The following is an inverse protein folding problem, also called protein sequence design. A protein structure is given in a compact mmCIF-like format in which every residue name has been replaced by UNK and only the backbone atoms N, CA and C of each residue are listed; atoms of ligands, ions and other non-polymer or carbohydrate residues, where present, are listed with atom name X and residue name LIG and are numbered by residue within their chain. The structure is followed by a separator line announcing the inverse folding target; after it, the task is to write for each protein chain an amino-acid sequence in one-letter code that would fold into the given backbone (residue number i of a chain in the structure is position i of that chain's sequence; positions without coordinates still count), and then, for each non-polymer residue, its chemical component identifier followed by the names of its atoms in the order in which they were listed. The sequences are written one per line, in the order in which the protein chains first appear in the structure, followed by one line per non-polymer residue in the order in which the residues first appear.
data_IF_177896787778
#
_entry.id   IF_177896787778
#
_cell.length_a   1.000
_cell.length_b   1.000
_cell.length_c   1.000
_cell.angle_alpha   90.00
_cell.angle_beta   90.00
_cell.angle_gamma   90.00
#
_symmetry.space_group_name_H-M   'P 1'
#
loop_
_entity.id
_entity.type
_entity.pdbx_description
1 polymer ?
#
# COMPACT_ATOMS: atom_id res chain seq x y z
N UNK A 1 37.11 -13.06 -0.50
CA UNK A 1 36.49 -11.96 -1.09
C UNK A 1 34.73 -12.55 -1.09
N UNK A 2 34.10 -12.70 -0.12
CA UNK A 2 32.59 -13.13 -0.22
C UNK A 2 32.37 -12.92 -1.64
N UNK A 3 31.78 -13.67 -2.45
CA UNK A 3 30.31 -13.76 -2.94
C UNK A 3 28.82 -13.32 -2.02
N UNK A 4 28.83 -12.19 -2.46
CA UNK A 4 27.29 -11.76 -1.70
C UNK A 4 27.06 -12.04 -3.22
N UNK A 5 25.97 -12.87 -2.76
CA UNK A 5 24.44 -12.92 -4.24
C UNK A 5 24.30 -11.79 -4.29
N UNK A 6 24.00 -10.93 -5.65
CA UNK A 6 23.09 -9.48 -5.27
C UNK A 6 21.62 -9.78 -5.29
N UNK A 7 21.15 -9.66 -4.24
CA UNK A 7 19.73 -9.77 -3.68
C UNK A 7 19.00 -8.52 -4.38
N UNK A 8 17.67 -8.78 -4.91
CA UNK A 8 16.85 -7.84 -5.62
C UNK A 8 16.37 -7.44 -4.57
N UNK A 9 15.60 -5.65 -4.49
CA UNK A 9 14.30 -5.48 -4.19
C UNK A 9 13.79 -4.37 -4.41
N UNK A 10 12.42 -4.43 -4.13
CA UNK A 10 11.43 -3.60 -4.29
C UNK A 10 11.51 -2.30 -3.43
N UNK A 11 12.18 -1.33 -3.71
CA UNK A 11 12.75 -0.23 -2.91
C UNK A 11 12.36 1.45 -3.28
N UNK A 12 11.33 1.82 -2.46
CA UNK A 12 11.62 2.81 -1.90
C UNK A 12 12.91 3.86 -1.20
N UNK A 13 13.69 5.15 -2.02
CA UNK A 13 14.04 6.16 -1.68
C UNK A 13 13.53 7.26 -0.87
N UNK A 14 14.23 8.03 0.21
CA UNK A 14 13.34 9.28 0.43
C UNK A 14 14.65 10.45 0.57
N UNK A 15 14.82 11.03 -0.22
CA UNK A 15 15.47 12.19 -0.56
C UNK A 15 15.15 13.43 -0.06
N UNK A 16 15.92 14.04 0.51
CA UNK A 16 14.98 15.36 1.68
C UNK A 16 15.43 16.53 0.36
N UNK A 17 14.50 17.69 0.96
CA UNK A 17 15.04 18.91 -0.16
C UNK A 17 16.20 19.56 -0.07
N UNK A 18 17.14 19.18 0.51
CA UNK A 18 18.68 19.16 1.15
C UNK A 18 19.26 18.64 -0.05
N UNK A 19 18.74 17.71 -1.04
CA UNK A 19 19.30 16.53 -1.39
C UNK A 19 20.02 15.38 -1.01
N UNK A 20 20.02 15.41 0.27
CA UNK A 20 20.76 14.20 1.37
C UNK A 20 19.43 12.90 0.97
N UNK A 21 19.89 11.51 1.32
CA UNK A 21 19.41 10.53 0.88
C UNK A 21 18.81 10.17 2.75
N UNK A 22 17.49 10.45 2.79
CA UNK A 22 17.29 10.22 4.30
C UNK A 22 17.43 8.97 4.94
N UNK A 23 16.87 8.32 3.59
CA UNK A 23 16.36 6.12 3.93
C UNK A 23 16.12 5.77 2.45
N UNK A 24 15.85 4.55 3.29
CA UNK A 24 14.79 3.65 1.76
C UNK A 24 13.92 2.74 2.40
N UNK A 25 12.82 2.00 2.08
CA UNK A 25 12.00 1.43 2.68
C UNK A 25 11.44 0.30 1.39
N UNK A 26 11.71 -0.87 1.73
CA UNK A 26 11.46 -1.97 0.71
C UNK A 26 9.95 -2.75 0.73
N UNK A 27 9.46 -3.50 -0.01
CA UNK A 27 7.99 -3.39 -0.01
C UNK A 27 8.08 -4.91 0.80
N UNK A 28 7.00 -4.68 2.09
CA UNK A 28 6.16 -5.20 2.62
C UNK A 28 5.13 -6.53 2.03
N UNK A 29 4.60 -6.35 1.26
CA UNK A 29 4.01 -7.63 0.71
C UNK A 29 4.01 -7.58 -1.12
N UNK A 30 4.44 -8.96 -1.21
CA UNK A 30 4.95 -8.92 -2.74
C UNK A 30 3.83 -9.96 -3.46
N UNK A 31 3.37 -9.58 -4.42
CA UNK A 31 2.20 -10.19 -5.29
C UNK A 31 2.58 -11.74 -5.90
N UNK A 32 2.12 -12.25 -5.92
CA UNK A 32 2.29 -13.71 -6.79
C UNK A 32 0.94 -14.05 -7.77
N UNK A 33 0.17 -13.23 -8.31
CA UNK A 33 -1.28 -13.00 -8.98
C UNK A 33 -0.78 -12.45 -10.65
N UNK A 34 -1.27 -13.42 -11.33
CA UNK A 34 -1.30 -13.16 -12.28
C UNK A 34 -0.58 -12.64 -13.27
N UNK A 35 -0.05 -11.15 -13.88
CA UNK A 35 1.25 -11.10 -14.50
C UNK A 35 2.22 -10.43 -13.74
N UNK A 36 1.30 -9.95 -12.42
CA UNK A 36 3.08 -9.38 -11.25
C UNK A 36 3.25 -10.50 -10.64
N UNK A 37 4.08 -11.10 -11.07
CA UNK A 37 4.79 -12.23 -10.84
C UNK A 37 6.29 -11.59 -10.31
N UNK A 38 6.14 -10.98 -8.95
CA UNK A 38 6.86 -9.76 -8.90
C UNK A 38 7.76 -10.94 -8.08
N UNK A 39 7.11 -12.67 -7.14
CA UNK A 39 8.10 -13.25 -6.58
C UNK A 39 9.31 -13.53 -6.82
N UNK A 40 9.46 -13.86 -8.34
CA UNK A 40 10.24 -14.44 -8.95
C UNK A 40 11.73 -13.02 -9.08
N UNK A 41 11.32 -12.06 -8.55
CA UNK A 41 12.41 -11.07 -8.41
C UNK A 41 13.13 -10.84 -7.34
N UNK A 42 12.16 -10.56 -6.37
CA UNK A 42 12.71 -10.03 -5.01
C UNK A 42 11.60 -10.68 -3.75
N UNK A 43 12.48 -10.74 -2.97
CA UNK A 43 11.78 -11.26 -1.55
C UNK A 43 10.85 -10.06 -0.51
N UNK A 44 10.27 -10.44 0.38
CA UNK A 44 9.34 -9.85 1.07
C UNK A 44 10.66 -8.78 2.28
N UNK A 45 10.27 -7.37 2.05
CA UNK A 45 10.84 -6.50 2.74
C UNK A 45 11.34 -6.38 4.11
N UNK A 46 11.96 -5.97 4.31
CA UNK A 46 12.76 -6.61 6.10
C UNK A 46 13.39 -4.99 6.77
N UNK A 47 12.74 -4.34 6.15
CA UNK A 47 12.61 -2.96 6.58
C UNK A 47 11.52 -2.43 7.83
N UNK A 48 10.34 -3.14 8.03
CA UNK A 48 9.67 -2.70 8.62
C UNK A 48 8.46 -2.02 8.35
N UNK A 49 8.07 -0.90 9.19
CA UNK A 49 7.00 0.46 8.50
C UNK A 49 7.71 1.83 8.74
N UNK A 50 8.60 1.76 8.39
CA UNK A 50 9.60 3.14 8.32
C UNK A 50 8.95 4.71 7.92
N UNK A 51 8.89 5.77 9.37
CA UNK A 51 8.46 6.90 8.92
C UNK A 51 9.21 7.65 8.92
N UNK A 52 9.56 8.37 7.80
CA UNK A 52 10.63 9.60 7.10
C UNK A 52 9.91 10.83 7.69
N UNK A 53 10.55 11.57 9.18
CA UNK A 53 10.13 13.15 9.18
C UNK A 53 11.24 14.07 7.85
N UNK A 54 10.16 14.51 7.72
CA UNK A 54 11.11 16.10 6.86
C UNK A 54 10.33 17.06 7.50
N UNK A 55 11.13 18.30 6.59
CA UNK A 55 10.67 19.61 6.85
C UNK A 55 9.31 19.51 6.82
N UNK A 56 8.82 18.80 5.38
CA UNK A 56 7.18 19.12 5.48
C UNK A 56 6.16 18.57 5.99
N UNK A 57 6.62 17.37 6.99
CA UNK A 57 5.79 16.28 7.94
C UNK A 57 6.57 14.85 7.66
N UNK A 58 5.99 14.07 8.78
CA UNK A 58 6.31 12.95 8.60
C UNK A 58 5.85 11.72 7.91
N UNK A 59 6.47 11.58 6.46
CA UNK A 59 5.84 10.91 4.81
C UNK A 59 6.57 9.34 5.69
N UNK A 60 5.10 8.42 4.84
CA UNK A 60 5.63 6.76 4.53
C UNK A 60 5.20 6.77 3.55
N UNK A 61 5.46 5.07 3.15
CA UNK A 61 5.34 5.06 1.48
C UNK A 61 5.12 3.24 1.87
N UNK A 62 3.69 3.33 1.56
CA UNK A 62 2.88 1.55 1.08
C UNK A 62 3.10 1.70 -0.12
N UNK A 63 3.92 0.73 -0.61
CA UNK A 63 4.28 0.19 -2.20
C UNK A 63 3.26 -0.56 -2.75
N UNK A 64 2.83 -0.35 -3.39
CA UNK A 64 1.70 -0.88 -4.44
C UNK A 64 0.82 -2.04 -3.80
N UNK A 65 1.33 -3.36 -3.80
CA UNK A 65 0.24 -4.90 -3.36
C UNK A 65 0.27 -4.45 -1.51
N UNK A 66 1.05 -3.97 -0.86
CA UNK A 66 0.50 -3.46 0.17
C UNK A 66 -0.38 -2.71 0.54
N UNK A 67 -1.14 -2.12 -0.76
CA UNK A 67 -2.37 -1.27 -0.22
C UNK A 67 -3.52 -2.33 -0.27
N UNK A 68 -3.91 -3.50 -0.34
CA UNK A 68 -4.66 -4.60 -0.08
C UNK A 68 -4.16 -4.96 1.69
N UNK A 69 -3.31 -4.47 2.27
CA UNK A 69 -3.12 -5.47 3.64
C UNK A 69 -3.32 -3.62 4.43
N UNK A 70 -4.69 -3.84 5.35
CA UNK A 70 -4.78 -3.25 6.26
C UNK A 70 -3.82 -2.85 7.68
N UNK A 71 -3.70 -3.89 7.77
CA UNK A 71 -2.48 -3.67 8.81
C UNK A 71 -0.98 -3.45 8.42
N UNK A 72 -0.93 -3.15 7.03
CA UNK A 72 0.40 -2.36 6.28
C UNK A 72 0.05 -1.10 6.60
N UNK A 73 -0.77 -0.55 6.27
CA UNK A 73 -1.44 0.87 6.61
C UNK A 73 -1.29 1.36 8.17
N UNK A 74 -2.09 0.08 8.97
CA UNK A 74 -1.83 0.34 10.39
C UNK A 74 -0.73 1.05 10.61
N UNK A 75 0.64 -0.05 10.60
CA UNK A 75 1.75 0.06 11.17
C UNK A 75 2.61 1.42 10.60
N UNK A 76 2.08 2.18 9.74
CA UNK A 76 2.32 3.09 9.76
C UNK A 76 1.71 4.20 10.34
N UNK A 77 0.68 4.43 10.60
CA UNK A 77 -0.06 5.21 11.50
C UNK A 77 0.19 5.16 12.90
N UNK A 78 0.53 4.13 13.23
CA UNK A 78 0.97 3.87 14.35
C UNK A 78 2.61 4.33 14.98
N UNK A 79 3.18 4.27 13.93
CA UNK A 79 4.33 4.91 13.68
C UNK A 79 4.41 6.30 13.74
N UNK A 80 3.51 6.66 12.98
CA UNK A 80 3.30 8.55 13.33
C UNK A 80 3.17 9.01 11.68
N UNK A 81 3.24 8.47 10.96
CA UNK A 81 2.71 9.15 9.71
C UNK A 81 1.75 9.81 9.68
N UNK A 82 1.66 11.07 8.65
CA UNK A 82 0.73 12.26 8.38
C UNK A 82 0.52 12.00 7.40
N UNK A 83 1.37 11.61 6.39
CA UNK A 83 0.88 11.52 4.81
C UNK A 83 1.64 10.12 4.37
N UNK A 84 0.38 9.14 3.92
CA UNK A 84 0.87 7.94 3.21
C UNK A 84 1.05 7.74 1.87
N UNK A 85 1.83 7.46 0.89
CA UNK A 85 2.17 7.44 -0.15
C UNK A 85 1.79 6.70 -0.53
N UNK A 86 1.36 5.77 -1.66
CA UNK A 86 0.88 4.44 -2.17
C UNK A 86 1.10 4.39 -3.64
N UNK A 87 2.69 4.09 -4.28
CA UNK A 87 2.86 3.85 -5.69
C UNK A 87 2.59 3.06 -6.21
N UNK A 88 2.06 2.48 -6.79
CA UNK A 88 1.43 1.61 -7.95
C UNK A 88 1.51 1.41 -9.10
N UNK A 89 1.58 -0.07 -9.74
CA UNK A 89 1.44 -0.27 -10.96
C UNK A 89 0.27 -1.42 -11.11
N UNK A 90 -0.57 -1.18 -11.30
CA UNK A 90 -1.90 -2.29 -11.67
C UNK A 90 -2.30 -1.95 -12.89
N UNK A 91 -3.41 -3.11 -13.22
CA UNK A 91 -3.85 -3.12 -14.88
C UNK A 91 -5.20 -3.18 -14.83
N UNK A 92 -6.36 -2.89 -15.32
CA UNK A 92 -7.62 -2.98 -15.78
C UNK A 92 -7.66 -4.30 -16.00
N UNK A 93 -6.92 -4.87 -16.58
CA UNK A 93 -7.61 -6.75 -16.75
C UNK A 93 -7.16 -7.17 -15.27
N UNK A 94 -6.88 -6.84 -14.09
CA UNK A 94 -6.40 -7.73 -13.04
C UNK A 94 -7.88 -7.86 -12.39
N UNK A 95 -8.48 -8.55 -12.12
CA UNK A 95 -10.16 -8.68 -11.68
C UNK A 95 -10.36 -8.35 -10.58
N UNK A 96 -10.75 -7.01 -10.72
CA UNK A 96 -11.28 -6.50 -9.17
C UNK A 96 -10.11 -4.81 -9.25
N UNK A 97 -8.97 -4.92 -9.85
CA UNK A 97 -8.47 -3.93 -8.96
C UNK A 97 -8.84 -2.51 -9.54
N UNK A 98 -9.35 -2.31 -10.06
CA UNK A 98 -9.75 -1.01 -10.58
C UNK A 98 -11.32 -0.54 -9.61
N UNK A 99 -11.97 -1.39 -9.14
CA UNK A 99 -12.68 -1.42 -8.11
C UNK A 99 -12.56 -0.82 -7.20
N UNK A 100 -11.44 -2.16 -6.48
CA UNK A 100 -10.57 -1.61 -4.86
C UNK A 100 -10.03 -0.19 -4.93
N UNK A 101 -9.48 0.61 -6.03
CA UNK A 101 -8.93 1.41 -6.41
C UNK A 101 -8.75 2.77 -5.69
N UNK A 102 -10.44 2.87 -5.55
CA UNK A 102 -11.05 3.81 -4.95
C UNK A 102 -11.01 3.65 -3.46
N UNK A 103 -11.54 2.42 -2.95
CA UNK A 103 -11.75 1.98 -1.57
C UNK A 103 -10.54 2.02 -0.87
N UNK A 104 -9.54 1.26 -1.24
CA UNK A 104 -8.36 0.98 -0.35
C UNK A 104 -7.67 2.17 0.43
N UNK A 105 -7.06 2.43 -0.58
CA UNK A 105 -6.09 3.68 0.37
C UNK A 105 -7.24 4.97 0.78
N UNK A 106 -8.57 4.96 0.52
CA UNK A 106 -9.38 5.78 0.97
C UNK A 106 -9.88 5.54 2.48
N UNK A 107 -10.08 4.03 2.40
CA UNK A 107 -9.93 3.73 4.08
C UNK A 107 -9.02 3.56 4.86
N UNK A 108 -7.45 3.57 4.32
CA UNK A 108 -6.75 3.42 5.34
C UNK A 108 -6.49 5.17 5.96
N UNK A 109 -6.78 6.19 5.11
CA UNK A 109 -7.04 7.24 5.45
C UNK A 109 -8.08 7.81 6.13
N UNK A 110 -8.89 7.27 6.45
CA UNK A 110 -10.32 7.43 7.41
C UNK A 110 -9.71 6.42 8.98
N UNK A 111 -9.47 5.24 8.61
CA UNK A 111 -9.07 5.01 9.58
C UNK A 111 -7.70 4.87 10.41
N UNK A 112 -7.30 5.21 10.04
CA UNK A 112 -5.41 5.98 10.74
C UNK A 112 -5.47 7.59 10.75
N UNK A 113 -6.43 8.23 10.41
CA UNK A 113 -6.47 9.45 10.49
C UNK A 113 -5.14 10.14 10.14
N UNK A 114 -4.86 10.13 8.89
CA UNK A 114 -3.83 10.85 7.93
C UNK A 114 -4.38 11.03 6.45
N UNK A 115 -3.26 11.20 6.09
CA UNK A 115 -3.67 11.62 4.34
C UNK A 115 -2.84 10.51 3.74
N UNK A 116 -3.93 10.13 3.14
CA UNK A 116 -3.07 8.99 1.29
C UNK A 116 -3.00 9.49 0.22
N UNK A 117 -1.99 9.28 -0.46
CA UNK A 117 -1.83 9.67 -1.73
C UNK A 117 -1.51 8.63 -2.88
N UNK A 118 -2.53 7.82 -3.36
CA UNK A 118 -2.52 6.65 -4.20
C UNK A 118 -2.28 7.26 -5.90
N UNK A 119 -1.46 6.27 -6.03
CA UNK A 119 -0.58 6.68 -7.31
C UNK A 119 -0.59 5.62 -8.48
N UNK A 120 -1.03 5.79 -9.05
CA UNK A 120 -0.94 4.71 -10.24
C UNK A 120 -0.36 4.61 -11.82
N UNK A 121 0.74 4.01 -12.47
CA UNK A 121 0.77 4.18 -13.38
C UNK A 121 -0.27 4.30 -14.91
N UNK A 122 0.04 4.85 -15.87
CA UNK A 122 -0.94 4.96 -16.72
C UNK A 122 -0.62 4.24 -18.13
N UNK A 123 -1.22 4.19 -19.11
CA UNK A 123 -0.97 3.62 -20.39
C UNK A 123 -1.08 1.85 -20.66
N UNK A 124 -0.21 1.68 -21.58
CA UNK A 124 -0.24 0.52 -22.34
C UNK A 124 1.40 -0.01 -21.76
N UNK A 125 1.72 -0.98 -21.91
CA UNK A 125 3.56 -1.79 -21.83
C UNK A 125 3.42 -3.05 -23.36
N UNK A 126 4.09 -2.82 -24.07
CA UNK A 126 4.29 -3.94 -24.98
C UNK A 126 6.11 -4.82 -24.84
N UNK A 127 6.05 -6.03 -24.54
CA UNK A 127 7.40 -6.27 -24.23
C UNK A 127 7.79 -7.70 -25.74
N UNK A 128 9.14 -7.37 -25.54
CA UNK A 128 9.83 -8.16 -27.14
C UNK A 128 9.31 -9.47 -27.37
N UNK A 129 8.71 -10.27 -26.02
CA UNK A 129 8.83 -11.71 -26.08
C UNK A 129 7.31 -11.83 -25.46
N UNK A 130 6.42 -13.25 -25.86
CA UNK A 130 5.57 -13.33 -25.53
C UNK A 130 5.60 -14.14 -23.89
N UNK A 131 4.41 -13.85 -23.07
CA UNK A 131 3.96 -14.36 -21.96
C UNK A 131 2.84 -15.01 -21.96
N UNK A 132 2.12 -15.57 -20.62
CA UNK A 132 1.14 -16.02 -20.24
C UNK A 132 0.73 -15.64 -18.80
N UNK A 133 -0.75 -14.97 -18.95
CA UNK A 133 -1.16 -14.71 -17.41
C UNK A 133 -1.24 -15.30 -16.67
N UNK A 134 -1.63 -16.93 -16.82
CA UNK A 134 -1.82 -18.18 -16.27
C UNK A 134 -3.72 -18.03 -15.85
N UNK A 135 -4.23 -17.33 -17.03
CA UNK A 135 -5.62 -17.39 -17.16
C UNK A 135 -6.18 -18.27 -17.79
N UNK A 136 -5.63 -19.40 -18.47
CA UNK A 136 -5.89 -20.05 -19.74
C UNK A 136 -6.31 -19.76 -21.26
N UNK A 137 -5.94 -18.05 -21.36
CA UNK A 137 -5.68 -17.04 -22.82
C UNK A 137 -4.39 -17.38 -23.41
N UNK A 138 -4.49 -16.99 -24.69
CA UNK A 138 -2.93 -16.75 -25.43
C UNK A 138 -2.08 -16.24 -24.76
N UNK A 139 -0.81 -16.85 -24.89
CA UNK A 139 0.40 -15.87 -25.42
C UNK A 139 0.36 -14.71 -25.61
N UNK A 140 0.60 -13.60 -25.52
CA UNK A 140 0.27 -12.01 -25.65
C UNK A 140 1.55 -11.01 -25.53
N UNK A 141 1.90 -10.14 -25.94
CA UNK A 141 2.92 -9.12 -25.36
C UNK A 141 2.46 -7.62 -24.81
N UNK A 142 1.38 -7.49 -24.62
CA UNK A 142 0.68 -6.20 -23.78
C UNK A 142 0.50 -7.02 -22.18
N UNK A 143 0.89 -5.76 -21.53
CA UNK A 143 0.60 -6.23 -19.91
C UNK A 143 -1.58 -5.56 -19.89
N UNK A 144 -1.97 -5.14 -20.59
CA UNK A 144 -3.10 -4.16 -20.55
C UNK A 144 -2.84 -2.40 -19.81
N UNK A 145 -4.01 -2.19 -19.85
CA UNK A 145 -4.28 -0.93 -19.20
C UNK A 145 -4.09 -0.24 -18.00
N UNK A 146 -2.77 0.05 -17.57
CA UNK A 146 -2.37 0.64 -16.67
C UNK A 146 -3.86 1.93 -16.43
N UNK A 147 -4.70 2.26 -15.30
CA UNK A 147 -5.83 2.92 -15.74
C UNK A 147 -5.24 4.23 -14.87
N UNK A 148 -4.22 4.99 -14.05
CA UNK A 148 -4.05 6.16 -13.69
C UNK A 148 -4.95 6.50 -12.70
N UNK A 149 -5.82 7.39 -12.60
CA UNK A 149 -6.95 7.65 -11.36
C UNK A 149 -6.23 7.66 -10.20
N UNK A 150 -4.82 8.58 -10.38
CA UNK A 150 -4.11 8.28 -8.90
C UNK A 150 -4.70 10.17 -8.24
N UNK A 151 -5.11 9.70 -6.88
CA UNK A 151 -5.63 11.04 -6.28
C UNK A 151 -5.09 10.83 -4.80
N UNK A 152 -5.72 12.08 -3.99
CA UNK A 152 -5.42 12.41 -2.56
C UNK A 152 -6.84 12.10 -1.80
N UNK A 153 -6.70 11.57 -0.65
CA UNK A 153 -7.64 11.27 0.60
C UNK A 153 -7.18 12.10 1.43
N UNK A 154 -8.19 12.59 2.54
CA UNK A 154 -7.95 12.90 3.76
C UNK A 154 -8.45 12.41 4.26
N UNK A 155 -8.07 12.67 6.29
CA UNK A 155 -8.58 11.56 7.50
C UNK A 155 -9.98 11.78 7.56
N UNK A 156 -10.56 12.84 7.12
CA UNK A 156 -12.28 12.32 7.13
C UNK A 156 -12.86 12.19 6.44
N UNK A 157 -12.34 11.53 5.21
CA UNK A 157 -12.39 10.11 4.32
C UNK A 157 -13.15 11.45 2.88
N UNK A 158 -12.45 12.95 2.99
CA UNK A 158 -13.20 13.98 1.81
C UNK A 158 -11.78 12.82 0.75
N UNK A 159 -11.98 13.22 -0.52
CA UNK A 159 -11.14 12.84 -1.43
C UNK A 159 -10.80 14.03 -2.73
N UNK A 160 -10.23 13.86 -3.25
CA UNK A 160 -10.06 15.20 -4.39
C UNK A 160 -10.46 13.53 -5.69
N UNK A 161 -10.87 14.48 -6.94
CA UNK A 161 -11.23 13.63 -8.36
C UNK A 161 -10.10 13.05 -8.73
N UNK A 162 -10.07 11.60 -9.19
CA UNK A 162 -8.98 11.30 -9.92
C UNK A 162 -8.52 11.74 -10.90
N UNK A 163 -7.22 11.59 -11.03
CA UNK A 163 -6.25 11.88 -12.60
C UNK A 163 -6.85 10.95 -13.68
N UNK A 164 -6.51 11.41 -15.09
CA UNK A 164 -6.94 11.01 -16.16
C UNK A 164 -6.79 9.32 -15.54
N UNK A 165 -7.25 8.37 -16.89
CA UNK A 165 -6.87 6.90 -16.45
C UNK A 165 -6.06 6.57 -17.62
N UNK A 166 -5.29 7.56 -18.41
CA UNK A 166 -4.89 7.41 -19.75
C UNK A 166 -4.04 8.27 -20.08
N UNK A 167 -4.13 9.24 -19.39
CA UNK A 167 -3.09 10.30 -19.72
C UNK A 167 -1.78 10.48 -18.75
N UNK A 168 -0.62 10.92 -19.01
CA UNK A 168 0.12 11.63 -18.31
C UNK A 168 -0.44 13.08 -17.17
N UNK A 169 -0.02 13.01 -16.05
CA UNK A 169 -0.78 13.97 -15.23
C UNK A 169 -0.13 14.20 -13.98
N UNK A 170 -0.19 15.60 -13.66
CA UNK A 170 0.22 15.88 -12.07
C UNK A 170 -1.03 16.66 -11.21
N UNK A 171 -0.69 15.72 -10.17
CA UNK A 171 -1.92 16.35 -8.83
C UNK A 171 -1.01 16.95 -7.97
N UNK A 172 -1.27 18.80 -7.80
CA UNK A 172 -0.89 19.41 -6.51
C UNK A 172 -2.38 19.19 -5.90
N UNK A 173 -2.10 19.19 -4.23
CA UNK A 173 -2.91 19.16 -3.88
C UNK A 173 -2.19 19.93 -2.24
N UNK A 174 -3.57 20.81 -1.70
CA UNK A 174 -2.72 21.44 -0.70
C UNK A 174 -3.55 21.03 0.61
N UNK A 175 -2.58 20.76 2.03
CA UNK A 175 -2.66 19.63 3.08
C UNK A 175 -2.92 20.56 3.85
N UNK A 176 -3.85 20.82 5.15
CA UNK A 176 -3.35 21.00 6.63
C UNK A 176 -2.64 19.76 7.46
N UNK A 177 -1.85 19.28 7.61
CA UNK A 177 -1.48 18.52 8.35
C UNK A 177 -2.22 18.45 9.84
N UNK A 178 -2.43 19.39 10.15
CA UNK A 178 -3.21 19.29 11.35
C UNK A 178 -4.49 18.66 11.68
N UNK A 179 -5.03 18.70 10.15
CA UNK A 179 -6.02 17.98 10.33
C UNK A 179 -6.14 16.54 11.16
N UNK A 180 -5.30 15.91 10.67
CA UNK A 180 -5.03 14.47 11.24
C UNK A 180 -5.48 14.48 12.57
N UNK A 181 -4.57 15.36 13.53
CA UNK A 181 -4.67 15.69 14.58
C UNK A 181 -6.00 15.24 14.83
N UNK A 182 -7.07 16.55 14.05
CA UNK A 182 -8.58 16.89 14.67
C UNK A 182 -9.40 15.74 14.76
N UNK A 183 -9.15 15.29 13.41
CA UNK A 183 -9.67 13.84 13.07
C UNK A 183 -9.71 12.65 14.13
N UNK A 184 -8.44 12.39 14.62
CA UNK A 184 -8.06 11.45 15.54
C UNK A 184 -8.92 11.85 16.76
N UNK A 185 -8.87 13.32 17.29
CA UNK A 185 -9.49 13.18 18.75
C UNK A 185 -11.09 13.48 18.40
N UNK A 186 -11.38 13.58 17.06
CA UNK A 186 -12.98 13.74 16.89
C UNK A 186 -13.33 12.29 16.99
N UNK A 187 -12.88 11.58 16.44
CA UNK A 187 -13.10 9.98 15.83
C UNK A 187 -13.23 8.87 16.78
N UNK A 188 -11.91 9.17 17.06
CA UNK A 188 -11.32 8.18 18.44
C UNK A 188 -11.04 7.06 18.44
N UNK A 189 -10.77 6.67 17.07
CA UNK A 189 -10.21 5.52 16.26
C UNK A 189 -9.09 5.13 17.10
N UNK A 190 -8.23 6.10 17.28
CA UNK A 190 -7.22 5.66 18.34
C UNK A 190 -6.63 5.23 19.62
N UNK A 191 -8.09 5.79 20.14
CA UNK A 191 -8.41 5.63 21.83
C UNK A 191 -8.96 4.02 21.88
N UNK A 192 -9.48 3.93 21.02
CA UNK A 192 -10.60 2.44 21.14
C UNK A 192 -10.34 1.25 20.34
N UNK A 193 -8.51 1.48 19.94
CA UNK A 193 -8.42 0.27 19.07
C UNK A 193 -8.00 -0.94 19.42
N UNK A 194 -7.72 -0.98 20.89
CA UNK A 194 -7.42 -2.19 21.85
C UNK A 194 -6.14 -3.12 21.17
N UNK A 195 -5.33 -2.39 20.91
CA UNK A 195 -4.35 -2.85 20.18
C UNK A 195 -3.55 -4.35 21.27
N UNK A 196 -3.48 -3.93 22.21
CA UNK A 196 -3.12 -5.19 23.07
C UNK A 196 -4.03 -7.02 23.09
N UNK A 197 -5.71 -6.30 23.07
CA UNK A 197 -6.30 -7.46 22.51
C UNK A 197 -6.21 -8.49 21.23
N UNK A 198 -5.77 -7.51 20.12
CA UNK A 198 -5.27 -7.54 18.45
C UNK A 198 -3.47 -8.53 18.75
N UNK A 199 -3.32 -7.94 19.43
CA UNK A 199 -1.64 -8.71 18.93
C UNK A 199 -1.92 -9.58 19.88
N UNK A 200 -2.20 -9.94 20.86
CA UNK A 200 -2.66 -11.30 21.67
C UNK A 200 -3.21 -12.11 21.15
N UNK A 201 -4.33 -11.56 19.75
CA UNK A 201 -5.21 -12.69 18.76
C UNK A 201 -4.67 -12.83 17.61
N UNK A 202 -3.65 -12.14 17.36
CA UNK A 202 -3.00 -11.88 16.69
C UNK A 202 -2.03 -13.76 16.35
N UNK A 203 -1.30 -13.06 17.23
CA UNK A 203 0.12 -14.16 18.33
C UNK A 203 -0.47 -15.78 18.33
N UNK A 204 -1.74 -15.57 18.90
CA UNK A 204 -2.37 -17.22 18.65
C UNK A 204 -2.71 -17.41 17.11
N UNK A 205 -2.97 -16.65 16.90
CA UNK A 205 -3.84 -17.48 15.30
C UNK A 205 -2.17 -17.97 14.66
N UNK A 206 -0.81 -17.60 15.14
CA UNK A 206 0.56 -18.12 14.50
C UNK A 206 0.65 -19.84 14.84
N UNK A 207 0.22 -19.86 16.05
CA UNK A 207 0.23 -21.23 16.95
C UNK A 207 -0.02 -22.14 16.17
N UNK A 208 0.71 -23.53 15.58
CA UNK A 208 0.09 -24.66 14.82
C UNK A 208 -0.87 -25.48 15.04
N UNK A 209 -1.73 -25.72 16.26
CA UNK A 209 -2.47 -25.59 16.69
C UNK A 209 -3.82 -25.09 17.02
N UNK A 210 -3.46 -23.75 16.45
CA UNK A 210 -4.69 -22.96 16.69
C UNK A 210 -5.86 -23.42 16.35
N UNK A 211 -7.04 -23.04 16.72
CA UNK A 211 -8.84 -23.46 17.17
C UNK A 211 -9.12 -22.11 16.70
N UNK A 212 -9.58 -21.87 15.58
CA UNK A 212 -10.87 -20.73 15.16
C UNK A 212 -11.80 -20.47 15.76
N UNK A 213 -12.15 -19.26 16.86
CA UNK A 213 -12.81 -18.75 17.34
C UNK A 213 -14.52 -19.18 17.22
N UNK A 214 -15.12 -20.50 16.63
CA UNK A 214 -16.20 -20.48 15.98
C UNK A 214 -16.91 -21.31 16.93
N UNK A 215 -18.33 -20.60 17.27
CA UNK A 215 -19.56 -21.35 18.19
C UNK A 215 -20.31 -21.66 17.34
N UNK A 216 -20.75 -23.07 17.55
CA UNK A 216 -21.78 -24.14 17.16
C UNK A 216 -23.15 -24.35 17.39
N UNK A 217 -23.71 -23.75 16.83
CA UNK A 217 -25.89 -24.22 17.26
C UNK A 217 -25.83 -25.47 18.55
N UNK A 218 -25.09 -26.22 18.50
CA UNK A 218 -25.22 -27.43 19.39
C UNK A 218 -23.91 -27.19 20.56
N UNK A 219 -23.26 -26.35 20.53
CA UNK A 219 -22.36 -26.38 21.37
C UNK A 219 -23.12 -26.03 22.66
N UNK A 220 -23.79 -25.41 23.04
CA UNK A 220 -24.67 -24.89 23.90
C UNK A 220 -25.57 -26.19 25.04
#
# INVERSE_FOLDING_TARGET
MKNMLKILWNTTVVISDTGNVIGKHRKNHIPRVGDFNESNYYMEGNTGHPVFATRYGKIAINICFGRHHVLNWMMFGLNGAEIVFNPSATIAAEAGSEYMWNIEARNAAITNCYFTAAINRVGYEEFPNEFTSADGKPAHKDLGLFYGSSYFCGPDGVRCPGLSRTKDGLLIGVMDLNMNRQIKDRRCYYMTQRLDMYADSLRKVLDLDYKAQVVNENDK
#
